data_IF_674124165403
#
_entry.id   IF_674124165403
#
_cell.length_a   1.000
_cell.length_b   1.000
_cell.length_c   1.000
_cell.angle_alpha   90.00
_cell.angle_beta   90.00
_cell.angle_gamma   90.00
#
_symmetry.space_group_name_H-M   'P 1'
#
loop_
_entity.id
_entity.type
_entity.pdbx_description
1 polymer ?
#
# COMPACT_ATOMS: atom_id res chain seq x y z
N UNK A 1 8.58 -17.68 18.66
CA UNK A 1 8.23 -16.38 18.67
C UNK A 1 7.43 -15.84 17.82
N UNK A 2 6.08 -15.88 18.41
CA UNK A 2 4.94 -15.47 17.29
C UNK A 2 3.97 -14.31 17.44
N UNK A 3 4.27 -13.02 16.62
CA UNK A 3 3.76 -12.25 16.73
C UNK A 3 2.32 -12.25 16.40
N UNK A 4 1.41 -11.72 17.26
CA UNK A 4 0.14 -11.80 16.87
C UNK A 4 -0.58 -11.18 15.78
N UNK A 5 -1.52 -11.57 15.69
CA UNK A 5 -2.55 -11.31 14.14
C UNK A 5 -3.16 -9.71 14.14
N UNK A 6 -2.33 -9.33 14.52
CA UNK A 6 -2.98 -7.64 14.30
C UNK A 6 -1.89 -6.59 13.44
N UNK A 7 -2.63 -6.05 12.35
CA UNK A 7 -1.97 -5.97 11.17
C UNK A 7 -0.56 -5.16 11.22
N UNK A 8 0.56 -6.09 11.13
CA UNK A 8 1.97 -5.75 11.20
C UNK A 8 2.41 -4.66 10.20
N UNK A 9 2.43 -3.25 10.60
CA UNK A 9 2.73 -2.18 10.29
C UNK A 9 4.33 -2.22 9.62
N UNK A 10 4.55 -1.80 8.68
CA UNK A 10 6.19 -2.36 8.46
C UNK A 10 6.54 -1.02 7.09
N UNK A 11 7.68 0.04 7.51
CA UNK A 11 8.34 0.46 6.86
C UNK A 11 8.77 0.30 5.38
N UNK A 12 8.07 1.41 4.21
CA UNK A 12 7.97 1.16 3.26
C UNK A 12 7.93 2.30 2.25
N UNK A 13 8.89 2.05 1.25
CA UNK A 13 8.22 2.84 0.26
C UNK A 13 7.25 2.49 -1.00
N UNK A 14 6.85 3.66 -1.67
CA UNK A 14 6.25 3.74 -3.28
C UNK A 14 7.18 3.24 -4.09
N UNK A 15 7.01 2.92 -5.42
CA UNK A 15 8.27 3.19 -6.12
C UNK A 15 7.66 3.41 -7.26
N UNK A 16 6.07 2.89 -7.76
CA UNK A 16 5.33 3.29 -8.33
C UNK A 16 4.12 3.72 -8.10
N UNK A 17 3.21 4.34 -8.94
CA UNK A 17 1.19 4.53 -8.79
C UNK A 17 0.92 4.45 -9.83
N UNK A 18 0.06 3.96 -10.16
CA UNK A 18 -0.81 4.24 -11.41
C UNK A 18 -2.33 4.13 -10.97
N UNK A 19 -2.74 4.76 -11.70
CA UNK A 19 -4.26 4.58 -11.77
C UNK A 19 -4.83 2.99 -12.26
N UNK A 20 -5.93 2.47 -11.63
CA UNK A 20 -6.53 1.19 -11.76
C UNK A 20 -7.66 1.16 -11.67
N UNK A 21 -8.33 1.72 -11.42
CA UNK A 21 -9.88 2.36 -11.07
C UNK A 21 -10.44 3.65 -10.94
N UNK A 22 -12.03 3.75 -11.25
CA UNK A 22 -12.19 5.37 -10.86
C UNK A 22 -12.06 5.48 -9.37
N UNK A 23 -11.68 4.53 -8.30
CA UNK A 23 -11.21 5.04 -6.86
C UNK A 23 -10.12 4.18 -6.72
N UNK A 24 -9.64 3.22 -7.22
CA UNK A 24 -8.23 2.91 -6.74
C UNK A 24 -6.94 3.17 -7.76
N UNK A 25 -5.73 3.13 -6.67
CA UNK A 25 -4.87 3.23 -7.21
C UNK A 25 -3.92 1.48 -7.20
N UNK A 26 -3.06 1.20 -8.25
CA UNK A 26 -2.09 0.19 -8.54
C UNK A 26 -1.09 1.26 -8.25
N UNK A 27 -0.21 0.37 -6.71
CA UNK A 27 1.00 0.85 -6.50
C UNK A 27 2.06 -0.37 -6.22
N UNK A 28 3.22 0.05 -6.37
CA UNK A 28 4.57 -0.73 -6.47
C UNK A 28 5.08 -0.36 -5.00
N UNK A 29 4.81 -1.14 -4.13
CA UNK A 29 5.77 -1.06 -2.95
C UNK A 29 6.83 -1.66 -2.84
N UNK A 30 8.05 -1.46 -1.84
CA UNK A 30 9.33 -1.71 -1.39
C UNK A 30 9.23 -1.79 -0.01
N UNK A 31 9.14 -3.03 1.00
CA UNK A 31 9.13 -3.27 2.57
C UNK A 31 10.22 -4.13 2.62
N UNK A 32 10.51 -3.44 4.03
CA UNK A 32 11.86 -4.55 4.42
C UNK A 32 11.28 -6.07 5.02
N UNK A 33 10.36 -6.23 5.37
CA UNK A 33 10.45 -7.65 5.73
C UNK A 33 9.31 -8.66 4.63
N UNK A 34 8.91 -7.95 3.46
CA UNK A 34 8.21 -8.73 2.06
C UNK A 34 9.00 -8.39 0.91
N UNK A 35 9.57 -7.70 0.55
CA UNK A 35 10.57 -6.73 -0.46
C UNK A 35 9.64 -6.22 -1.35
N UNK A 36 9.74 -6.33 -2.50
CA UNK A 36 9.02 -5.45 -3.67
C UNK A 36 7.77 -6.43 -3.89
N UNK A 37 6.87 -5.81 -4.20
CA UNK A 37 5.35 -6.07 -4.74
C UNK A 37 4.07 -5.36 -5.21
N UNK A 38 3.29 -5.53 -5.69
CA UNK A 38 2.21 -5.10 -6.44
C UNK A 38 1.24 -5.02 -5.35
N UNK A 39 0.39 -3.95 -5.11
CA UNK A 39 -0.55 -3.77 -4.08
C UNK A 39 -1.72 -2.58 -4.79
N UNK A 40 -3.27 -2.76 -4.72
CA UNK A 40 -4.34 -2.19 -4.97
C UNK A 40 -4.66 -1.33 -3.64
N UNK A 41 -3.97 0.05 -3.68
CA UNK A 41 -4.80 1.09 -2.57
C UNK A 41 -6.42 1.73 -3.21
N UNK A 42 -7.34 1.08 -2.28
CA UNK A 42 -8.88 1.28 -2.79
C UNK A 42 -9.45 2.25 -2.02
N UNK A 43 -10.40 3.09 -2.90
CA UNK A 43 -10.94 4.21 -2.48
C UNK A 43 -10.21 5.79 -2.21
N UNK A 44 -9.17 6.36 -2.54
CA UNK A 44 -8.58 7.18 -2.48
C UNK A 44 -8.34 8.12 -3.47
N UNK A 45 -9.42 7.44 -4.35
CA UNK A 45 -9.84 8.97 -5.51
C UNK A 45 -10.41 10.17 -5.38
N UNK A 46 -11.84 10.03 -3.95
CA UNK A 46 -12.54 10.53 -3.46
C UNK A 46 -12.18 12.05 -3.21
N UNK A 47 -13.05 12.79 -3.71
CA UNK A 47 -13.31 14.26 -3.43
C UNK A 47 -13.48 14.87 -1.83
N UNK A 48 -12.01 15.34 -0.89
CA UNK A 48 -11.79 15.73 0.27
C UNK A 48 -10.88 14.28 1.00
N UNK A 49 -10.49 13.81 0.06
CA UNK A 49 -9.50 12.27 0.75
C UNK A 49 -8.23 12.87 0.48
N UNK A 50 -7.32 13.16 1.80
CA UNK A 50 -5.80 13.33 1.65
C UNK A 50 -5.06 11.71 0.90
N UNK A 51 -6.00 10.94 0.55
CA UNK A 51 -5.04 9.34 0.09
C UNK A 51 -4.12 9.63 -0.98
N UNK A 52 -4.49 10.39 -1.95
CA UNK A 52 -3.61 10.22 -2.98
C UNK A 52 -2.51 11.24 -2.96
N UNK A 53 -2.07 12.04 -2.30
CA UNK A 53 -1.04 13.19 -1.76
C UNK A 53 0.23 12.28 -1.12
N UNK A 54 -0.63 11.62 -0.06
CA UNK A 54 -0.13 10.31 0.93
C UNK A 54 0.73 9.16 0.31
N UNK A 55 0.56 8.92 -0.72
CA UNK A 55 0.97 7.95 -1.92
C UNK A 55 1.78 8.42 -2.78
N UNK A 56 2.47 9.21 -2.35
CA UNK A 56 3.83 9.81 -3.08
C UNK A 56 5.22 8.72 -3.06
N UNK A 57 5.54 8.79 -4.55
CA UNK A 57 6.55 7.85 -4.48
C UNK A 57 7.82 8.50 -3.69
N UNK A 58 8.57 7.77 -3.28
CA UNK A 58 9.79 7.81 -2.08
C UNK A 58 9.88 8.33 -1.23
N UNK A 59 9.01 9.32 -0.54
CA UNK A 59 8.32 9.24 0.81
C UNK A 59 8.65 7.91 1.75
N UNK A 60 8.80 7.88 2.50
CA UNK A 60 8.99 7.07 3.49
C UNK A 60 7.58 6.72 4.33
N UNK A 61 6.60 5.39 4.37
CA UNK A 61 5.20 5.52 5.08
C UNK A 61 5.87 4.03 5.73
N UNK A 62 4.81 4.26 6.13
CA UNK A 62 3.86 2.74 7.14
C UNK A 62 2.98 2.19 6.64
N UNK A 63 3.05 0.78 5.94
CA UNK A 63 1.92 0.18 5.49
C UNK A 63 1.57 -0.78 6.27
N UNK A 64 -0.11 -1.66 6.20
CA UNK A 64 -0.30 -3.08 6.33
C UNK A 64 -0.79 -3.39 5.14
N UNK A 65 -0.35 -4.46 4.80
CA UNK A 65 -1.48 -5.19 3.39
C UNK A 65 -2.04 -6.57 3.98
N UNK A 66 -2.53 -7.04 2.88
CA UNK A 66 -3.22 -8.20 2.74
C UNK A 66 -3.25 -9.14 1.88
N UNK A 67 -3.67 -10.63 1.83
CA UNK A 67 -3.92 -11.39 0.70
C UNK A 67 -2.80 -11.91 0.03
N UNK A 68 -2.81 -13.51 -0.66
CA UNK A 68 -1.83 -14.21 -0.70
C UNK A 68 -1.35 -14.51 -1.71
N UNK A 69 -1.88 -13.70 -3.00
CA UNK A 69 -1.83 -13.69 -4.48
C UNK A 69 -0.40 -12.73 -4.56
N UNK A 70 -0.55 -12.41 -6.15
CA UNK A 70 1.04 -12.20 -6.81
C UNK A 70 0.27 -10.18 -6.05
N UNK A 71 -0.74 -9.96 -6.42
CA UNK A 71 -1.45 -8.49 -6.38
C UNK A 71 -1.94 -8.17 -4.57
N UNK A 72 -1.28 -7.55 -3.84
CA UNK A 72 -1.76 -7.48 -2.36
C UNK A 72 -2.65 -5.82 -2.15
N UNK A 73 -3.55 -6.14 -1.07
CA UNK A 73 -4.65 -5.31 -1.11
C UNK A 73 -3.96 -4.75 0.34
N UNK A 74 -3.53 -2.87 -0.02
CA UNK A 74 -3.37 -1.81 1.07
C UNK A 74 -4.45 -2.21 2.36
N UNK A 75 -4.57 -1.88 3.06
CA UNK A 75 -5.22 -2.03 3.98
C UNK A 75 -5.39 -0.84 5.41
N UNK A 76 -3.68 -0.12 5.40
CA UNK A 76 -3.98 0.70 6.32
C UNK A 76 -2.19 1.69 6.66
#
# INVERSE_FOLDING_TARGET
MSYARSGHLSLAYLLHRRDYSNSSLLVECLTEDQGRFPAIVKGVKGKGKSGPSLLQPFIPLQICWSGKGEVKSLTQ
#
